data_IF_593634660683
#
_entry.id   IF_593634660683
#
_cell.length_a   1.000
_cell.length_b   1.000
_cell.length_c   1.000
_cell.angle_alpha   90.00
_cell.angle_beta   90.00
_cell.angle_gamma   90.00
#
_symmetry.space_group_name_H-M   'P 1'
#
loop_
_entity.id
_entity.type
_entity.pdbx_description
1 polymer ?
#
# COMPACT_ATOMS: atom_id res chain seq x y z
N UNK A 1 11.65 27.40 18.14
CA UNK A 1 10.20 27.17 18.31
C UNK A 1 10.09 25.58 17.40
N UNK A 2 10.43 25.12 18.10
CA UNK A 2 10.70 23.30 18.03
C UNK A 2 9.28 23.39 17.55
N UNK A 3 8.50 22.86 16.26
CA UNK A 3 7.21 22.28 15.93
C UNK A 3 7.27 20.95 16.44
N UNK A 4 6.83 20.36 17.12
CA UNK A 4 6.57 19.15 17.39
C UNK A 4 4.89 19.12 16.47
N UNK A 5 5.25 18.34 15.40
CA UNK A 5 3.81 17.72 14.37
C UNK A 5 3.23 17.32 15.35
N UNK A 6 1.95 17.47 15.77
CA UNK A 6 0.95 16.64 16.43
C UNK A 6 0.92 15.75 15.09
N UNK A 7 1.26 14.30 15.64
CA UNK A 7 0.59 12.91 14.76
C UNK A 7 -0.81 12.96 15.34
N UNK A 8 -1.71 13.49 14.18
CA UNK A 8 -3.16 13.22 13.63
C UNK A 8 -2.79 11.83 13.79
N UNK A 9 -2.79 10.68 14.09
CA UNK A 9 -3.31 9.08 13.88
C UNK A 9 -4.58 8.99 13.33
N UNK A 10 -4.63 9.55 12.12
CA UNK A 10 -6.07 9.01 11.16
C UNK A 10 -5.42 7.36 10.93
N UNK A 11 -6.42 6.77 10.90
CA UNK A 11 -6.31 5.31 10.64
C UNK A 11 -7.02 5.37 9.27
N UNK A 12 -5.37 4.80 9.00
CA UNK A 12 -5.63 4.26 7.58
C UNK A 12 -6.62 3.23 7.21
N UNK A 13 -7.45 3.31 5.94
CA UNK A 13 -8.40 2.44 5.32
C UNK A 13 -8.44 1.04 5.76
N UNK A 14 -9.40 0.51 6.63
CA UNK A 14 -9.95 -0.69 6.79
C UNK A 14 -10.67 -1.35 5.42
N UNK A 15 -10.05 -2.56 4.44
CA UNK A 15 -11.63 -3.02 3.90
C UNK A 15 -9.94 -4.27 3.11
N UNK A 16 -10.79 -3.80 1.71
CA UNK A 16 -10.25 -5.13 0.95
C UNK A 16 -9.24 -4.17 -0.59
N UNK A 17 -8.26 -4.84 -0.30
CA UNK A 17 -7.15 -3.81 -1.34
C UNK A 17 -7.31 -4.90 -2.52
N UNK A 18 -6.95 -4.06 -3.77
CA UNK A 18 -6.93 -4.83 -5.18
C UNK A 18 -5.74 -3.90 -5.84
N UNK A 19 -4.95 -4.85 -6.22
CA UNK A 19 -3.93 -3.91 -7.10
C UNK A 19 -3.86 -4.89 -8.61
N UNK A 20 -3.56 -4.14 -9.64
CA UNK A 20 -3.19 -4.65 -10.89
C UNK A 20 -1.64 -3.85 -11.21
N UNK A 21 -0.55 -5.00 -11.92
CA UNK A 21 0.36 -4.34 -12.73
C UNK A 21 -0.43 -4.00 -14.40
N UNK A 22 0.30 -2.49 -14.38
CA UNK A 22 -0.45 -1.99 -15.63
C UNK A 22 0.48 -2.78 -17.13
N UNK A 23 1.25 -3.18 -16.67
CA UNK A 23 2.19 -3.87 -17.79
C UNK A 23 1.88 -5.47 -17.98
N UNK A 24 2.16 -6.16 -16.98
CA UNK A 24 2.09 -7.85 -16.94
C UNK A 24 0.42 -8.13 -16.66
N UNK A 25 -0.69 -7.35 -16.47
CA UNK A 25 -2.11 -7.93 -15.74
C UNK A 25 -2.33 -8.99 -14.43
N UNK A 26 -0.86 -8.70 -13.82
CA UNK A 26 -0.46 -9.55 -12.71
C UNK A 26 -1.77 -8.87 -11.58
N UNK A 27 -1.99 -9.23 -11.02
CA UNK A 27 -2.57 -8.94 -9.39
C UNK A 27 -2.50 -9.28 -8.35
N UNK A 28 -2.74 -8.54 -7.42
CA UNK A 28 -3.06 -8.91 -5.95
C UNK A 28 -3.98 -8.76 -5.38
N UNK A 29 -4.48 -9.19 -4.43
CA UNK A 29 -5.52 -8.77 -3.75
C UNK A 29 -5.00 -9.25 -1.85
N UNK A 30 -5.92 -8.62 -0.93
CA UNK A 30 -6.08 -8.92 -0.12
C UNK A 30 -6.80 -8.00 1.37
N UNK A 31 -6.58 -7.53 2.56
CA UNK A 31 -7.13 -6.88 3.45
C UNK A 31 -6.25 -6.31 3.98
N UNK A 32 -6.77 -5.08 4.28
CA UNK A 32 -6.27 -4.53 5.77
C UNK A 32 -7.31 -3.97 6.92
N UNK A 33 -6.19 -3.85 7.87
CA UNK A 33 -6.81 -3.81 9.15
C UNK A 33 -5.86 -2.50 9.83
N UNK A 34 -6.82 -1.44 9.91
CA UNK A 34 -5.81 -0.03 9.99
C UNK A 34 -4.63 0.14 9.30
N UNK A 35 -3.34 0.51 10.34
CA UNK A 35 -2.36 0.67 9.76
C UNK A 35 -1.42 -0.64 9.18
N UNK A 36 -2.18 -1.94 9.19
CA UNK A 36 -1.43 -3.29 8.74
C UNK A 36 -2.07 -3.39 6.93
N UNK A 37 -1.35 -4.01 6.27
CA UNK A 37 -2.06 -4.52 5.47
C UNK A 37 -1.06 -5.99 4.47
N UNK A 38 -2.42 -7.08 4.45
CA UNK A 38 -1.58 -8.34 3.86
C UNK A 38 -2.13 -8.32 2.44
N UNK A 39 -1.25 -8.78 1.89
CA UNK A 39 -1.78 -8.89 0.49
C UNK A 39 -0.62 -10.50 -0.31
N UNK A 40 -2.12 -10.68 -1.16
CA UNK A 40 -1.46 -12.04 -1.84
C UNK A 40 -1.31 -11.67 -3.19
N UNK A 41 -0.45 -12.28 -3.72
CA UNK A 41 -0.08 -12.10 -5.68
C UNK A 41 -0.72 -13.88 -6.31
N UNK A 42 -0.66 -13.95 -7.45
CA UNK A 42 -1.40 -14.77 -7.93
C UNK A 42 -0.67 -15.88 -8.20
N UNK A 43 1.03 -15.73 -7.95
CA UNK A 43 1.95 -16.82 -7.75
C UNK A 43 2.33 -17.55 -6.42
N UNK A 44 0.62 -16.82 -5.43
CA UNK A 44 1.23 -17.51 -3.76
C UNK A 44 1.89 -16.25 -2.89
N UNK A 45 2.72 -15.58 -3.33
CA UNK A 45 3.51 -14.84 -2.42
C UNK A 45 2.39 -13.85 -1.42
N UNK A 46 2.88 -13.91 -0.32
CA UNK A 46 2.38 -12.49 0.75
C UNK A 46 3.40 -11.66 0.65
N UNK A 47 2.44 -10.40 0.61
CA UNK A 47 3.29 -8.87 0.82
C UNK A 47 2.46 -8.60 2.48
N UNK A 48 3.38 -8.99 3.29
CA UNK A 48 3.07 -8.03 4.26
C UNK A 48 4.03 -6.64 4.23
N UNK A 49 2.73 -5.36 4.46
CA UNK A 49 3.14 -4.28 4.40
C UNK A 49 2.36 -3.08 5.25
N UNK A 50 2.67 -2.21 5.36
CA UNK A 50 1.74 -0.73 6.50
C UNK A 50 0.94 0.58 5.51
N UNK A 51 0.11 0.56 5.36
CA UNK A 51 -0.56 2.12 5.61
C UNK A 51 -0.32 3.47 6.78
N UNK A 52 0.57 4.24 6.10
CA UNK A 52 0.74 5.10 7.16
C UNK A 52 0.36 6.70 6.91
N UNK A 53 -0.25 7.13 7.09
CA UNK A 53 -1.19 8.60 6.66
C UNK A 53 -0.07 9.11 7.30
N UNK A 54 0.02 10.39 6.21
CA UNK A 54 1.51 11.06 6.75
C UNK A 54 0.20 12.68 6.49
N UNK A 55 -1.05 13.31 5.82
CA UNK A 55 -1.34 14.09 6.00
C UNK A 55 -3.15 13.39 6.20
N UNK A 56 -4.16 14.83 5.94
CA UNK A 56 -5.16 14.25 6.23
C UNK A 56 -5.77 13.33 4.45
N UNK A 57 -5.05 13.50 3.88
CA UNK A 57 -5.54 12.84 2.68
C UNK A 57 -4.37 11.80 1.61
N UNK A 58 -3.20 12.06 2.00
CA UNK A 58 -1.97 11.52 1.85
C UNK A 58 -1.42 9.87 2.77
N UNK A 59 -1.49 9.03 2.22
CA UNK A 59 -0.99 7.99 2.68
C UNK A 59 -0.21 6.56 1.87
N UNK A 60 0.88 7.02 2.47
CA UNK A 60 2.13 6.16 2.31
C UNK A 60 1.91 4.73 2.28
N UNK A 61 2.11 3.87 1.19
CA UNK A 61 1.95 2.21 1.92
C UNK A 61 3.52 1.81 1.30
N UNK A 62 3.79 0.69 2.16
CA UNK A 62 5.08 -0.34 1.74
C UNK A 62 4.58 -1.41 1.98
N UNK A 63 5.27 -2.45 1.63
CA UNK A 63 4.79 -4.23 1.56
C UNK A 63 6.62 -4.36 0.97
N UNK A 64 6.36 -5.73 1.73
CA UNK A 64 7.66 -6.68 1.39
C UNK A 64 7.18 -8.44 1.11
N UNK A 65 7.78 -8.87 0.82
CA UNK A 65 7.77 -10.34 0.43
C UNK A 65 8.43 -11.15 1.65
N UNK A 66 8.29 -12.11 1.32
CA UNK A 66 9.66 -12.95 2.25
C UNK A 66 10.70 -13.41 1.48
N UNK A 67 10.98 -12.98 0.12
CA UNK A 67 12.34 -13.05 -0.46
C UNK A 67 12.49 -11.81 -0.54
N UNK A 68 12.30 -10.79 0.30
CA UNK A 68 12.87 -9.40 0.46
C UNK A 68 12.61 -8.19 -0.93
N UNK A 69 11.56 -8.72 -1.84
CA UNK A 69 11.50 -7.69 -2.37
C UNK A 69 10.32 -7.09 -1.70
N UNK A 70 10.30 -5.48 -2.34
CA UNK A 70 9.57 -4.29 -1.65
C UNK A 70 9.30 -3.64 -2.71
N UNK A 71 7.39 -3.04 -2.52
CA UNK A 71 6.65 -2.42 -3.28
C UNK A 71 6.24 -1.28 -2.42
N UNK A 72 6.17 -0.24 -2.78
CA UNK A 72 5.68 1.35 -1.94
C UNK A 72 5.85 2.38 -2.52
N UNK A 73 5.04 3.15 -2.09
CA UNK A 73 4.22 4.29 -3.00
C UNK A 73 3.15 4.74 -2.31
N UNK A 74 1.85 5.45 -2.74
CA UNK A 74 0.78 6.31 -1.73
C UNK A 74 0.06 6.65 -2.53
N UNK A 75 -1.25 7.53 -2.21
CA UNK A 75 -2.32 7.60 -2.74
C UNK A 75 -2.97 8.63 -2.14
N UNK A 76 -3.38 9.43 -3.33
CA UNK A 76 -3.92 10.76 -3.15
C UNK A 76 -5.27 10.25 -3.33
N UNK A 77 -6.27 10.53 -2.43
CA UNK A 77 -7.46 10.72 -1.69
C UNK A 77 -8.25 8.55 -2.19
N UNK A 78 -8.26 8.50 -3.40
CA UNK A 78 -9.16 7.83 -4.17
C UNK A 78 -8.06 6.37 -4.77
N UNK A 79 -7.27 6.47 -5.11
CA UNK A 79 -6.26 5.95 -6.22
C UNK A 79 -4.94 5.18 -5.57
N UNK A 80 -4.69 4.26 -5.31
CA UNK A 80 -3.14 3.71 -4.88
C UNK A 80 -2.34 3.65 -6.20
N UNK A 81 -1.07 4.18 -6.25
CA UNK A 81 -0.09 3.82 -7.30
C UNK A 81 1.15 3.51 -6.38
N UNK A 82 1.64 2.46 -6.92
CA UNK A 82 3.01 1.49 -5.96
C UNK A 82 4.19 1.27 -7.02
N UNK A 83 5.12 1.26 -6.73
CA UNK A 83 6.46 1.35 -7.52
C UNK A 83 7.06 -0.05 -7.12
N UNK A 84 7.38 -0.56 -7.55
CA UNK A 84 8.67 -2.13 -7.06
C UNK A 84 9.84 -1.69 -7.55
N UNK A 85 10.82 -2.85 -7.10
CA UNK A 85 12.50 -2.67 -7.37
C UNK A 85 12.48 -2.29 -8.57
N UNK A 86 12.31 -3.35 -9.89
CA UNK A 86 11.88 -3.55 -11.27
C UNK A 86 11.46 -2.50 -12.08
N UNK A 87 10.42 -1.48 -11.55
CA UNK A 87 10.25 -0.62 -11.98
C UNK A 87 8.84 -0.80 -12.37
N UNK A 88 8.23 -1.43 -11.97
CA UNK A 88 6.97 -1.66 -12.38
C UNK A 88 5.99 -1.07 -11.97
N UNK A 89 4.71 -0.49 -12.36
CA UNK A 89 3.78 0.10 -11.79
C UNK A 89 2.45 -0.44 -11.49
N UNK A 90 1.98 -0.57 -10.24
CA UNK A 90 0.91 -1.60 -9.46
C UNK A 90 -0.20 -0.23 -9.45
N UNK A 91 -1.47 -0.54 -9.58
CA UNK A 91 -2.25 0.42 -9.46
C UNK A 91 -3.06 -0.21 -8.32
N UNK A 92 -4.01 0.34 -7.47
CA UNK A 92 -5.26 -0.06 -7.10
C UNK A 92 -6.06 0.65 -6.30
N UNK A 93 -7.02 0.12 -5.38
CA UNK A 93 -8.31 0.97 -4.72
C UNK A 93 -8.28 -0.27 -3.60
N UNK A 94 -9.06 1.13 -2.35
CA UNK A 94 -9.75 -0.32 -1.87
C UNK A 94 -11.09 0.20 -1.43
N UNK A 95 -11.55 -1.12 -1.07
CA UNK A 95 -13.05 -1.29 -1.33
C UNK A 95 -14.05 -1.58 0.23
#
# INVERSE_FOLDING_TARGET
>A
MIYSRRRSHGTAPTGFYRFENIRSRTGMTGYGDGDFVRLRDEHGNIWNGRADVQDDTAIRYTFRDDSGKSISGGSDSFVIVLRDEKGNTWRGFVE
#
